data_IF_817525560053
#
_entry.id   IF_817525560053
#
_cell.length_a   1.000
_cell.length_b   1.000
_cell.length_c   1.000
_cell.angle_alpha   90.00
_cell.angle_beta   90.00
_cell.angle_gamma   90.00
#
_symmetry.space_group_name_H-M   'P 1'
#
loop_
_entity.id
_entity.type
_entity.pdbx_description
1 polymer ?
#
# COMPACT_ATOMS: atom_id res chain seq x y z
N UNK A 1 21.68 -4.48 -20.03
CA UNK A 1 20.57 -3.49 -19.38
C UNK A 1 21.29 -3.95 -17.97
N UNK A 2 21.49 -5.10 -17.04
CA UNK A 2 21.80 -5.11 -15.61
C UNK A 2 22.95 -4.39 -15.34
N UNK A 3 24.29 -4.98 -16.63
CA UNK A 3 25.56 -3.75 -15.80
C UNK A 3 25.54 -2.35 -16.36
N UNK A 4 24.60 -2.12 -17.02
CA UNK A 4 24.34 -0.46 -17.40
C UNK A 4 24.05 0.15 -16.32
N UNK A 5 22.70 -0.42 -15.73
CA UNK A 5 22.09 -0.14 -15.07
C UNK A 5 23.07 0.42 -13.30
N UNK A 6 24.01 -1.41 -13.05
CA UNK A 6 25.11 -1.10 -12.53
C UNK A 6 26.13 0.13 -12.59
N UNK A 7 26.74 0.44 -13.95
CA UNK A 7 27.57 1.62 -14.55
C UNK A 7 27.05 3.07 -13.73
N UNK A 8 25.66 3.16 -13.94
CA UNK A 8 24.86 4.62 -13.55
C UNK A 8 24.72 4.75 -12.26
N UNK A 9 24.56 3.76 -10.96
CA UNK A 9 24.71 3.85 -10.22
C UNK A 9 26.31 3.46 -9.58
N UNK A 10 27.33 3.32 -9.86
CA UNK A 10 29.02 3.15 -9.87
C UNK A 10 28.71 4.69 -10.14
N UNK A 11 28.31 5.46 -11.21
CA UNK A 11 28.76 7.07 -11.18
C UNK A 11 27.59 8.01 -10.64
N UNK A 12 26.69 7.23 -9.69
CA UNK A 12 26.19 8.05 -8.63
C UNK A 12 27.29 8.90 -7.56
N UNK A 13 26.88 10.42 -7.65
CA UNK A 13 27.54 10.87 -6.73
C UNK A 13 27.94 10.50 -5.21
N UNK A 14 28.91 11.04 -4.41
CA UNK A 14 29.05 10.40 -3.50
C UNK A 14 27.88 11.09 -1.93
N UNK A 15 27.19 12.41 -2.37
CA UNK A 15 26.32 13.10 -1.66
C UNK A 15 25.11 12.58 -1.93
N UNK A 16 24.67 11.76 -3.39
CA UNK A 16 23.61 11.11 -3.56
C UNK A 16 23.77 9.89 -4.24
N UNK A 17 24.05 8.64 -3.45
CA UNK A 17 24.62 7.51 -3.92
C UNK A 17 22.75 6.82 -4.35
N UNK A 18 22.35 7.52 -4.17
CA UNK A 18 21.01 6.21 -4.10
C UNK A 18 20.05 7.37 -5.24
N UNK A 19 18.85 6.09 -6.36
CA UNK A 19 18.49 6.58 -7.50
C UNK A 19 17.34 5.88 -7.45
N UNK A 20 16.24 6.02 -7.62
CA UNK A 20 14.98 5.77 -7.96
C UNK A 20 15.19 4.99 -9.67
N UNK A 21 13.98 3.58 -9.50
CA UNK A 21 14.15 3.27 -10.93
C UNK A 21 13.90 4.20 -12.08
N UNK A 22 13.19 5.31 -11.70
CA UNK A 22 12.72 6.53 -12.81
C UNK A 22 13.76 6.98 -12.89
N UNK A 23 14.73 7.39 -12.15
CA UNK A 23 15.83 8.53 -11.91
C UNK A 23 16.78 7.28 -13.41
N UNK A 24 16.82 6.32 -12.97
CA UNK A 24 17.96 5.15 -13.91
C UNK A 24 17.34 5.08 -15.44
N UNK A 25 15.71 4.89 -15.43
CA UNK A 25 15.48 5.22 -16.54
C UNK A 25 15.75 6.40 -17.43
N UNK A 26 15.95 7.34 -16.80
CA UNK A 26 16.21 8.92 -17.62
C UNK A 26 17.85 8.92 -17.54
N UNK A 27 18.24 7.96 -17.04
CA UNK A 27 20.05 7.84 -17.12
C UNK A 27 20.04 6.88 -18.82
N UNK A 28 19.09 6.32 -18.86
CA UNK A 28 19.25 4.75 -20.12
C UNK A 28 18.63 5.87 -21.11
N UNK A 29 18.48 6.84 -21.58
CA UNK A 29 17.84 7.54 -22.31
C UNK A 29 16.10 7.18 -22.58
N UNK A 30 15.34 7.00 -21.54
CA UNK A 30 14.09 7.54 -21.40
C UNK A 30 13.20 6.01 -22.18
N UNK A 31 13.57 5.16 -22.88
CA UNK A 31 13.14 4.41 -23.38
C UNK A 31 12.84 2.71 -22.87
N UNK A 32 13.57 2.78 -21.76
CA UNK A 32 13.17 1.54 -21.18
C UNK A 32 12.18 1.66 -19.97
N UNK A 33 11.47 0.63 -19.83
CA UNK A 33 10.36 0.47 -18.32
C UNK A 33 10.51 0.48 -17.21
N UNK A 34 10.07 1.49 -16.36
CA UNK A 34 10.94 1.66 -14.99
C UNK A 34 10.30 0.05 -13.87
N UNK A 35 9.43 -0.27 -14.33
CA UNK A 35 8.95 -1.55 -13.44
C UNK A 35 10.22 -2.68 -14.42
N UNK A 36 10.29 -2.33 -15.74
CA UNK A 36 11.63 -3.72 -16.21
C UNK A 36 13.08 -3.89 -15.63
N UNK A 37 13.07 -2.16 -15.34
CA UNK A 37 14.55 -1.84 -14.05
C UNK A 37 13.93 -2.23 -12.84
N UNK A 38 13.03 -2.05 -11.76
CA UNK A 38 13.05 -2.40 -10.49
C UNK A 38 12.94 -4.08 -10.43
N UNK A 39 11.81 -4.90 -11.86
CA UNK A 39 12.28 -6.44 -11.88
C UNK A 39 13.54 -6.69 -12.23
N UNK A 40 14.56 -6.11 -13.14
CA UNK A 40 15.67 -6.61 -13.20
C UNK A 40 16.51 -6.62 -12.00
N UNK A 41 16.53 -5.58 -10.71
CA UNK A 41 17.51 -5.34 -10.15
C UNK A 41 16.91 -6.17 -8.80
N UNK A 42 15.62 -6.25 -8.44
CA UNK A 42 15.45 -7.43 -7.68
C UNK A 42 15.38 -9.21 -7.95
N UNK A 43 15.45 -9.19 -8.98
CA UNK A 43 16.19 -10.54 -9.71
C UNK A 43 17.56 -10.88 -9.02
N UNK A 44 18.43 -9.64 -9.29
CA UNK A 44 19.75 -9.47 -9.46
C UNK A 44 19.96 -9.64 -7.60
N UNK A 45 19.37 -9.11 -7.07
CA UNK A 45 19.27 -9.08 -5.15
C UNK A 45 18.52 -10.59 -4.99
N UNK A 46 18.23 -11.07 -5.35
CA UNK A 46 17.25 -12.33 -4.78
C UNK A 46 18.45 -13.37 -5.01
N UNK A 47 18.90 -13.09 -5.98
CA UNK A 47 20.04 -14.22 -6.58
C UNK A 47 21.98 -14.33 -5.54
N UNK A 48 21.85 -13.23 -5.09
CA UNK A 48 22.88 -12.81 -3.87
C UNK A 48 22.06 -12.86 -2.31
N UNK A 49 20.90 -13.69 -2.14
CA UNK A 49 20.79 -13.50 -0.17
C UNK A 49 21.63 -13.38 0.24
N UNK A 50 22.01 -14.90 0.30
CA UNK A 50 23.18 -15.11 0.75
C UNK A 50 24.59 -15.28 1.13
N UNK A 51 24.90 -14.35 0.18
CA UNK A 51 26.18 -14.25 -0.11
C UNK A 51 26.67 -12.88 -0.70
N UNK A 52 26.08 -11.96 0.63
CA UNK A 52 26.51 -10.15 0.66
C UNK A 52 27.59 -9.78 0.07
N UNK A 53 28.67 -10.29 0.03
CA UNK A 53 29.84 -9.98 -0.36
C UNK A 53 29.65 -10.09 -1.97
N UNK A 54 29.45 -10.53 -2.53
CA UNK A 54 29.05 -10.85 -4.47
C UNK A 54 28.05 -9.92 -5.00
N UNK A 55 27.14 -9.36 -4.17
CA UNK A 55 26.34 -8.02 -4.49
C UNK A 55 26.69 -7.02 -5.06
N UNK A 56 27.02 -6.33 -6.33
CA UNK A 56 26.72 -4.95 -6.83
C UNK A 56 26.03 -3.92 -6.63
N UNK A 57 24.79 -4.35 -6.33
CA UNK A 57 23.48 -3.36 -6.35
C UNK A 57 23.07 -3.71 -4.61
N UNK A 58 22.09 -3.00 -4.35
CA UNK A 58 21.50 -3.38 -3.15
C UNK A 58 20.33 -2.02 -3.22
N UNK A 59 19.13 -2.08 -2.56
CA UNK A 59 18.01 -1.34 -2.52
C UNK A 59 17.96 -0.75 -0.90
N UNK A 60 17.76 0.20 -0.66
CA UNK A 60 17.60 1.03 0.48
C UNK A 60 16.27 0.62 1.37
N UNK A 61 16.20 0.34 2.88
CA UNK A 61 14.94 0.03 3.42
C UNK A 61 14.33 1.03 3.69
N UNK A 62 14.50 2.03 3.00
CA UNK A 62 13.42 3.83 3.14
C UNK A 62 13.48 3.77 1.90
N UNK A 63 12.35 3.91 1.30
CA UNK A 63 11.95 5.02 -0.12
C UNK A 63 12.28 6.19 0.02
N UNK A 64 11.99 6.18 -1.54
CA UNK A 64 12.48 7.62 -1.70
C UNK A 64 11.98 9.15 -1.09
N UNK A 65 12.53 9.84 -0.27
CA UNK A 65 11.27 10.78 0.42
C UNK A 65 10.62 11.73 -0.66
N UNK A 66 11.12 11.86 -2.07
CA UNK A 66 9.29 12.63 -2.63
C UNK A 66 9.00 11.92 -3.26
N UNK A 67 9.22 10.03 -3.84
CA UNK A 67 8.62 9.43 -4.71
C UNK A 67 8.25 8.65 -4.22
N UNK A 68 8.44 8.05 -2.79
CA UNK A 68 8.10 6.88 -2.44
C UNK A 68 8.62 5.69 -3.47
N UNK A 69 9.13 5.43 -4.19
CA UNK A 69 10.07 4.57 -5.29
C UNK A 69 10.72 4.06 -4.17
N UNK A 70 11.34 2.63 -4.52
CA UNK A 70 12.85 2.29 -4.31
C UNK A 70 13.82 2.83 -4.54
N UNK A 71 14.70 3.16 -3.08
CA UNK A 71 15.90 3.51 -3.80
C UNK A 71 17.12 2.60 -4.20
N UNK A 72 17.69 2.73 -5.21
CA UNK A 72 19.12 1.49 -5.51
C UNK A 72 20.20 2.48 -5.63
N UNK A 73 21.29 1.56 -4.81
CA UNK A 73 22.35 2.45 -4.63
C UNK A 73 23.51 1.19 -5.10
N UNK A 74 24.95 1.42 -5.76
CA UNK A 74 26.20 0.53 -5.76
C UNK A 74 26.49 -0.04 -4.44
N UNK A 75 26.78 -1.00 -4.19
CA UNK A 75 27.40 -1.33 -2.96
C UNK A 75 28.67 -0.81 -2.82
N UNK A 76 29.50 -0.67 -3.54
CA UNK A 76 30.64 0.22 -3.53
C UNK A 76 30.39 1.90 -2.85
N UNK A 77 29.52 2.09 -3.50
CA UNK A 77 28.84 4.02 -3.19
C UNK A 77 28.28 3.59 -1.60
N UNK A 78 27.42 2.96 -1.53
CA UNK A 78 26.01 2.48 -0.24
C UNK A 78 26.91 1.66 0.82
N UNK A 79 27.69 1.38 0.70
CA UNK A 79 28.63 0.03 1.42
C UNK A 79 27.56 -0.96 1.65
N UNK A 80 28.58 -2.10 1.60
CA UNK A 80 27.60 -3.34 1.98
C UNK A 80 27.71 -3.01 3.35
N UNK A 81 25.88 -2.57 4.13
CA UNK A 81 25.38 -3.03 5.21
C UNK A 81 24.56 -4.39 4.95
N UNK A 82 25.35 -5.67 5.48
CA UNK A 82 24.37 -6.37 6.20
C UNK A 82 23.08 -5.71 6.86
N UNK A 83 22.02 -5.16 6.05
CA UNK A 83 20.89 -4.82 6.24
C UNK A 83 20.59 -6.10 7.04
N UNK A 84 20.41 -6.49 8.08
CA UNK A 84 19.28 -7.29 8.97
C UNK A 84 18.30 -6.77 7.83
N UNK A 85 17.33 -7.60 7.70
CA UNK A 85 16.34 -7.32 7.10
C UNK A 85 15.29 -6.61 8.08
N UNK A 86 14.24 -6.02 7.79
CA UNK A 86 13.55 -5.40 9.14
C UNK A 86 12.54 -6.31 9.07
N UNK A 87 13.32 -7.43 10.40
CA UNK A 87 13.01 -8.03 11.03
C UNK A 87 12.26 -7.92 11.93
N UNK A 88 10.91 -8.25 11.73
CA UNK A 88 9.88 -7.99 13.18
C UNK A 88 10.60 -8.84 14.74
N UNK A 89 10.95 -7.61 15.28
CA UNK A 89 11.71 -7.70 16.85
C UNK A 89 10.79 -8.52 17.81
N UNK A 90 9.34 -8.08 17.71
CA UNK A 90 8.04 -7.69 18.75
C UNK A 90 7.38 -9.20 18.26
N UNK A 91 6.59 -9.40 19.15
CA UNK A 91 5.35 -10.62 18.76
C UNK A 91 4.45 -10.35 18.43
N UNK A 92 3.80 -10.95 17.46
CA UNK A 92 2.41 -10.62 16.46
C UNK A 92 1.98 -10.17 17.59
N UNK A 93 0.55 -9.39 17.44
CA UNK A 93 -0.34 -9.00 18.07
C UNK A 93 -1.39 -10.01 17.95
N UNK A 94 -2.32 -10.88 19.19
CA UNK A 94 -2.78 -11.83 18.98
C UNK A 94 -4.49 -11.61 18.88
N UNK A 95 -4.55 -9.92 18.82
CA UNK A 95 -6.02 -9.37 18.37
C UNK A 95 -7.40 -9.77 17.86
N UNK A 96 -7.00 -11.13 16.88
CA UNK A 96 -7.38 -11.74 15.90
C UNK A 96 -7.76 -13.13 16.18
N UNK A 97 -6.89 -14.00 17.37
CA UNK A 97 -6.89 -14.99 17.12
C UNK A 97 -8.16 -15.94 18.22
N UNK A 98 -8.95 -14.45 18.44
CA UNK A 98 -10.39 -15.16 18.91
C UNK A 98 -11.42 -15.42 17.88
N UNK A 99 -11.07 -15.56 16.77
CA UNK A 99 -12.33 -15.62 15.72
C UNK A 99 -11.38 -16.73 14.89
N UNK A 100 -13.11 -17.61 14.98
CA UNK A 100 -12.34 -18.97 14.00
C UNK A 100 -12.08 -18.40 12.87
N UNK A 101 -12.71 -17.74 12.11
CA UNK A 101 -12.07 -17.60 10.79
C UNK A 101 -10.86 -17.05 10.51
N UNK A 102 -9.48 -16.92 11.97
CA UNK A 102 -8.33 -16.65 12.15
C UNK A 102 -7.65 -17.81 11.15
N UNK A 103 -8.00 -18.42 11.09
CA UNK A 103 -7.18 -20.14 10.92
C UNK A 103 -7.28 -19.79 8.56
N UNK A 104 -8.65 -19.37 8.03
CA UNK A 104 -8.25 -19.04 7.09
C UNK A 104 -6.90 -18.51 6.59
N UNK A 105 -7.08 -18.56 5.10
CA UNK A 105 -6.04 -17.08 4.24
C UNK A 105 -6.08 -16.25 4.54
N UNK A 106 -6.10 -15.02 4.90
CA UNK A 106 -6.23 -13.13 4.99
C UNK A 106 -6.45 -13.71 3.22
N UNK A 107 -7.52 -12.34 2.90
CA UNK A 107 -7.99 -12.08 1.74
C UNK A 107 -8.17 -10.81 1.27
N UNK A 108 -8.41 -9.83 2.91
CA UNK A 108 -8.07 -8.97 2.45
C UNK A 108 -6.89 -8.13 3.58
N UNK A 109 -6.30 -7.31 2.34
CA UNK A 109 -5.12 -6.12 2.52
C UNK A 109 -5.58 -4.84 3.52
N UNK A 110 -5.27 -4.78 4.84
CA UNK A 110 -5.66 -3.41 5.62
C UNK A 110 -4.45 -3.10 5.43
N UNK A 111 -4.57 -1.99 4.77
CA UNK A 111 -3.27 -0.67 4.65
C UNK A 111 -3.72 0.33 5.99
N UNK A 112 -2.77 0.61 6.88
CA UNK A 112 -3.07 1.54 7.66
C UNK A 112 -1.73 2.36 7.97
N UNK A 113 -1.59 3.63 9.04
CA UNK A 113 -0.84 3.75 9.37
C UNK A 113 -0.72 3.76 10.97
N UNK A 114 0.39 2.59 11.67
CA UNK A 114 1.01 2.09 12.71
C UNK A 114 -0.01 2.67 14.26
N UNK A 115 0.14 4.39 13.91
CA UNK A 115 -0.98 4.75 14.87
C UNK A 115 -2.14 4.75 14.58
N UNK A 116 -2.69 4.44 14.00
CA UNK A 116 -4.25 3.83 14.00
C UNK A 116 -4.41 2.97 14.14
N UNK A 117 -3.43 1.60 14.39
CA UNK A 117 -3.97 0.16 14.89
C UNK A 117 -4.94 -0.25 15.89
N UNK A 118 -4.83 0.63 16.76
CA UNK A 118 -6.39 0.48 17.79
C UNK A 118 -7.89 0.67 17.13
N UNK A 119 -7.85 1.80 16.12
CA UNK A 119 -8.99 1.79 15.58
C UNK A 119 -8.94 0.57 14.19
N UNK A 120 -7.90 0.60 13.64
CA UNK A 120 -8.26 -0.79 12.45
C UNK A 120 -8.49 -1.95 13.00
N UNK A 121 -7.59 -2.56 14.16
CA UNK A 121 -8.26 -3.60 15.01
C UNK A 121 -9.62 -4.15 15.27
N UNK A 122 -10.07 -3.03 15.74
CA UNK A 122 -11.46 -3.14 16.17
C UNK A 122 -12.60 -2.93 14.86
N UNK A 123 -11.88 -2.19 13.50
CA UNK A 123 -12.42 -2.64 12.38
C UNK A 123 -12.17 -3.96 11.27
N UNK A 124 -10.78 -4.68 11.34
CA UNK A 124 -10.53 -5.99 11.22
C UNK A 124 -11.77 -7.04 12.50
N UNK A 125 -11.98 -6.65 13.77
CA UNK A 125 -12.80 -7.39 14.51
C UNK A 125 -14.44 -7.23 14.32
N UNK A 126 -14.68 -6.06 13.74
CA UNK A 126 -15.96 -6.08 12.92
C UNK A 126 -16.17 -7.08 11.84
N UNK A 127 -14.79 -7.18 10.85
CA UNK A 127 -15.46 -7.96 9.21
C UNK A 127 -15.63 -8.97 9.95
N UNK A 128 -14.44 -9.84 11.07
CA UNK A 128 -14.53 -11.27 11.47
C UNK A 128 -15.84 -11.54 12.01
N UNK A 129 -16.42 -10.62 12.86
CA UNK A 129 -17.58 -11.07 13.85
C UNK A 129 -18.68 -11.17 12.80
N UNK A 130 -18.96 -10.76 11.73
CA UNK A 130 -20.01 -10.59 10.83
C UNK A 130 -20.18 -11.82 9.97
N UNK A 131 -21.01 -12.73 10.15
CA UNK A 131 -21.30 -14.13 10.47
C UNK A 131 -21.95 -13.93 8.38
N UNK A 132 -22.91 -13.04 8.35
CA UNK A 132 -22.98 -12.55 7.21
C UNK A 132 -22.29 -12.82 5.68
N UNK A 133 -20.44 -12.50 6.14
CA UNK A 133 -19.47 -12.79 5.14
C UNK A 133 -18.44 -13.71 5.62
N UNK A 134 -18.72 -14.98 5.14
CA UNK A 134 -17.90 -15.97 5.48
C UNK A 134 -16.44 -16.25 5.12
N UNK A 135 -16.49 -14.38 4.38
CA UNK A 135 -15.00 -14.51 3.46
C UNK A 135 -14.62 -13.71 3.38
N UNK A 136 -14.43 -13.07 4.71
CA UNK A 136 -13.88 -11.40 4.67
C UNK A 136 -12.65 -11.69 5.82
N UNK A 137 -11.36 -12.04 5.56
CA UNK A 137 -10.26 -12.55 6.44
C UNK A 137 -9.50 -11.35 6.19
N UNK A 138 -9.46 -10.64 7.24
CA UNK A 138 -8.57 -9.25 6.80
C UNK A 138 -7.00 -9.40 7.60
N UNK A 139 -5.95 -9.61 6.61
CA UNK A 139 -5.06 -8.97 6.76
C UNK A 139 -3.91 -7.73 8.00
N UNK A 140 -3.19 -7.93 8.44
CA UNK A 140 -2.57 -6.81 9.00
C UNK A 140 -1.19 -6.69 9.37
N UNK A 141 -0.34 -6.32 9.59
CA UNK A 141 1.07 -6.37 9.62
C UNK A 141 1.28 -6.57 10.96
N UNK A 142 0.69 -6.23 12.21
CA UNK A 142 0.76 -6.07 13.20
C UNK A 142 0.30 -7.20 13.72
N UNK A 143 -0.46 -8.20 13.25
CA UNK A 143 -1.31 -9.78 13.69
C UNK A 143 -0.60 -11.02 13.02
N UNK A 144 -0.38 -10.84 11.72
CA UNK A 144 0.15 -11.89 10.32
C UNK A 144 1.72 -11.72 10.44
N UNK A 145 2.45 -10.80 10.63
CA UNK A 145 3.98 -10.98 10.33
C UNK A 145 4.36 -11.52 12.16
N UNK A 146 4.83 -12.54 12.06
CA UNK A 146 5.26 -12.79 13.24
C UNK A 146 6.84 -12.77 13.66
N UNK A 147 7.27 -12.39 14.69
CA UNK A 147 9.04 -12.55 15.19
C UNK A 147 9.78 -13.28 14.29
N UNK A 148 10.71 -12.45 14.01
CA UNK A 148 11.70 -12.46 13.08
C UNK A 148 11.24 -13.08 11.48
N UNK A 149 10.26 -12.94 10.95
CA UNK A 149 9.93 -12.59 9.56
C UNK A 149 10.02 -11.07 9.03
N UNK A 150 10.64 -11.48 7.89
CA UNK A 150 10.94 -10.07 6.81
C UNK A 150 10.04 -9.33 6.22
N UNK A 151 9.85 -8.26 7.46
CA UNK A 151 8.83 -7.42 7.22
C UNK A 151 7.99 -7.28 5.69
N UNK A 152 9.06 -6.39 5.02
CA UNK A 152 8.68 -5.85 4.03
C UNK A 152 8.12 -7.19 2.89
N UNK A 153 8.79 -8.25 2.64
CA UNK A 153 8.33 -9.63 2.44
C UNK A 153 7.26 -10.12 2.47
N UNK A 154 6.57 -9.99 3.89
CA UNK A 154 5.40 -10.38 4.09
C UNK A 154 4.34 -9.27 3.52
N UNK A 155 4.15 -8.25 3.57
CA UNK A 155 3.88 -7.15 3.31
C UNK A 155 3.26 -7.07 1.67
N UNK A 156 4.72 -7.33 0.58
CA UNK A 156 4.36 -7.38 -0.19
C UNK A 156 3.80 -8.47 -0.91
N UNK A 157 4.09 -9.85 0.02
CA UNK A 157 3.83 -11.27 -0.20
C UNK A 157 2.08 -11.03 -0.30
N UNK A 158 1.71 -10.64 1.02
CA UNK A 158 -0.22 -10.73 1.25
C UNK A 158 -0.65 -9.52 0.81
N UNK A 159 0.10 -8.70 0.31
CA UNK A 159 -0.94 -7.27 -0.94
C UNK A 159 -1.21 -7.89 -2.27
N UNK A 160 0.08 -9.15 -2.44
CA UNK A 160 -0.09 -9.58 -3.91
C UNK A 160 -1.04 -10.56 -3.79
N UNK A 161 -1.17 -11.96 -2.74
CA UNK A 161 -2.13 -12.90 -2.47
C UNK A 161 -3.69 -11.95 -2.17
N UNK A 162 -3.64 -10.76 -1.36
CA UNK A 162 -4.88 -10.40 -1.43
C UNK A 162 -6.21 -10.16 -2.40
N UNK A 163 -7.37 -10.44 -2.39
CA UNK A 163 -8.29 -10.87 -3.22
C UNK A 163 -8.63 -8.97 -3.27
N UNK A 164 -8.83 -8.03 -2.40
CA UNK A 164 -9.31 -7.05 -2.09
C UNK A 164 -8.06 -6.45 -1.01
N UNK A 165 -7.72 -4.83 -1.41
CA UNK A 165 -7.42 -3.82 -0.71
C UNK A 165 -8.14 -2.72 0.05
N UNK A 166 -8.03 -2.57 1.69
CA UNK A 166 -8.83 -1.27 2.12
C UNK A 166 -7.50 -0.64 2.52
N UNK A 167 -8.36 0.63 2.59
CA UNK A 167 -7.29 2.07 2.91
C UNK A 167 -8.12 2.36 4.13
N UNK A 168 -7.42 2.53 5.06
CA UNK A 168 -8.18 3.09 6.57
C UNK A 168 -7.33 4.79 6.33
N UNK A 169 -8.49 5.61 5.75
CA UNK A 169 -8.30 7.24 5.54
C UNK A 169 -8.42 7.23 6.69
N UNK A 170 -7.19 8.45 6.95
CA UNK A 170 -6.93 9.02 8.64
C UNK A 170 -5.67 9.96 8.35
N UNK A 171 -5.65 11.11 8.71
CA UNK A 171 -4.72 12.22 8.94
C UNK A 171 -3.51 11.67 9.34
N UNK A 172 -3.24 10.43 10.01
CA UNK A 172 -2.16 9.66 10.02
C UNK A 172 -1.37 8.99 8.91
N UNK A 173 -2.63 8.11 8.25
CA UNK A 173 -2.41 7.28 6.61
C UNK A 173 -1.62 8.20 5.84
N UNK A 174 -2.49 9.26 5.80
CA UNK A 174 -2.32 10.43 4.67
C UNK A 174 -0.55 10.76 5.02
N UNK A 175 0.07 10.98 6.07
CA UNK A 175 1.20 11.27 6.33
C UNK A 175 2.03 9.86 6.29
N UNK A 176 1.76 8.87 5.82
CA UNK A 176 2.20 7.51 6.00
C UNK A 176 2.70 7.44 4.27
N UNK A 177 4.40 7.42 4.25
CA UNK A 177 4.53 7.20 2.93
C UNK A 177 4.35 5.56 2.95
N UNK A 178 4.68 4.74 3.86
CA UNK A 178 4.01 3.59 3.91
C UNK A 178 2.81 3.18 2.94
N UNK A 179 1.66 3.43 3.74
CA UNK A 179 0.57 3.43 3.03
C UNK A 179 0.28 3.71 1.42
N UNK A 180 0.62 5.17 1.36
CA UNK A 180 0.73 5.51 0.02
C UNK A 180 1.31 4.48 -0.93
N UNK A 181 1.90 3.94 -0.79
CA UNK A 181 3.28 2.78 -1.36
C UNK A 181 2.30 1.77 -1.66
N UNK A 182 1.84 1.18 -0.46
CA UNK A 182 1.22 -0.22 -0.76
C UNK A 182 -0.59 0.17 -1.17
N UNK A 183 -1.23 1.42 -1.20
CA UNK A 183 -2.27 1.90 -1.74
C UNK A 183 -2.22 1.95 -3.46
N UNK A 184 -0.57 2.88 -3.80
CA UNK A 184 -0.23 2.72 -5.67
C UNK A 184 -0.21 1.28 -5.62
N UNK A 185 0.27 0.57 -5.28
CA UNK A 185 0.51 -1.17 -5.33
C UNK A 185 -0.45 -1.60 -6.01
N UNK A 186 -1.74 -1.60 -5.03
CA UNK A 186 -2.60 -2.32 -5.06
C UNK A 186 -3.52 -1.71 -6.56
N UNK A 187 -3.27 -0.51 -6.73
CA UNK A 187 -3.96 0.02 -7.78
C UNK A 187 -3.68 0.17 -9.22
N UNK A 188 -1.69 -0.11 -9.15
CA UNK A 188 -1.09 -0.62 -10.22
C UNK A 188 -1.85 -2.05 -10.69
N UNK A 189 -1.91 -3.13 -9.31
CA UNK A 189 -2.06 -4.27 -10.20
C UNK A 189 -4.22 -4.47 -10.02
N UNK A 190 -4.73 -3.21 -10.57
CA UNK A 190 -6.01 -3.23 -10.48
C UNK A 190 -6.74 -4.43 -9.38
N UNK A 191 -6.24 -3.88 -7.78
CA UNK A 191 -6.94 -4.91 -7.05
C UNK A 191 -8.28 -3.64 -6.82
N UNK A 192 -9.51 -4.61 -5.96
CA UNK A 192 -11.02 -3.80 -5.73
C UNK A 192 -10.05 -3.16 -4.73
N UNK A 193 -10.24 -1.99 -4.52
CA UNK A 193 -9.89 -1.21 -2.96
C UNK A 193 -11.13 -0.37 -2.54
N UNK A 194 -11.19 -0.73 -1.18
CA UNK A 194 -11.94 -0.01 -0.46
C UNK A 194 -11.79 1.20 1.01
N UNK A 195 -11.89 2.23 0.83
CA UNK A 195 -11.33 3.26 1.16
C UNK A 195 -12.33 3.57 2.80
N UNK A 196 -12.40 3.37 4.19
CA UNK A 196 -12.48 3.24 4.69
C UNK A 196 -11.94 4.92 5.20
N UNK A 197 -13.01 5.45 5.65
CA UNK A 197 -12.90 7.38 5.85
C UNK A 197 -12.80 7.21 7.83
N UNK A 198 -11.98 7.70 8.20
CA UNK A 198 -12.22 8.12 9.65
C UNK A 198 -13.07 9.40 10.10
N UNK A 199 -14.35 9.43 9.76
CA UNK A 199 -15.16 10.62 9.96
C UNK A 199 -14.91 11.41 11.39
N UNK A 200 -14.19 11.09 12.47
CA UNK A 200 -13.54 11.63 13.81
C UNK A 200 -12.94 12.68 13.85
N UNK A 201 -11.89 12.51 12.02
CA UNK A 201 -11.07 13.11 11.68
C UNK A 201 -11.38 14.61 11.00
N UNK A 202 -11.55 15.48 11.64
CA UNK A 202 -11.70 16.53 10.95
C UNK A 202 -11.32 17.04 9.76
N UNK A 203 -9.91 16.66 9.63
CA UNK A 203 -8.78 17.42 8.38
C UNK A 203 -9.40 15.95 7.31
N UNK A 204 -9.65 14.54 7.51
CA UNK A 204 -10.00 14.18 6.64
C UNK A 204 -12.01 14.10 6.08
N UNK A 205 -12.46 14.17 7.02
CA UNK A 205 -13.48 15.33 6.40
C UNK A 205 -14.03 16.02 5.32
N UNK A 206 -12.97 17.32 5.72
CA UNK A 206 -12.73 18.26 5.11
C UNK A 206 -12.45 17.93 3.66
N UNK A 207 -11.00 16.89 3.76
CA UNK A 207 -10.65 16.48 2.12
C UNK A 207 -11.55 15.61 1.72
N UNK A 208 -12.48 15.01 2.17
CA UNK A 208 -13.63 13.96 1.77
C UNK A 208 -14.59 14.89 1.10
N UNK A 209 -15.08 15.96 1.17
CA UNK A 209 -16.16 17.32 1.53
C UNK A 209 -15.87 17.64 0.10
N UNK A 210 -14.38 17.93 0.00
CA UNK A 210 -13.57 18.72 -0.88
C UNK A 210 -13.59 18.04 -2.02
N UNK A 211 -13.47 16.59 -2.37
CA UNK A 211 -13.58 15.53 -3.17
C UNK A 211 -14.49 15.70 -3.95
N UNK A 212 -16.03 15.72 -2.80
CA UNK A 212 -16.86 15.40 -3.59
C UNK A 212 -17.85 16.50 -4.32
N UNK A 213 -17.01 18.28 -4.02
CA UNK A 213 -17.11 18.49 -4.86
C UNK A 213 -16.54 19.73 -6.19
N UNK A 214 -16.11 18.42 -6.72
CA UNK A 214 -15.22 18.62 -7.92
C UNK A 214 -14.14 19.45 -7.61
N UNK A 215 -14.03 20.36 -6.21
CA UNK A 215 -13.14 21.46 -7.05
C UNK A 215 -11.35 20.90 -6.46
N UNK A 216 -10.79 22.01 -7.85
CA UNK A 216 -9.42 21.93 -8.32
C UNK A 216 -9.20 22.49 -7.04
N UNK A 217 -8.25 21.24 -6.35
CA UNK A 217 -7.29 21.25 -5.17
C UNK A 217 -5.53 22.28 -5.36
N UNK A 218 -5.85 23.82 -4.85
CA UNK A 218 -4.92 24.41 -5.30
C UNK A 218 -3.72 24.58 -4.13
N UNK A 219 -2.35 24.86 -4.63
CA UNK A 219 -1.25 24.49 -3.33
C UNK A 219 -1.66 25.57 -1.84
N UNK A 220 -2.32 26.36 -2.14
CA UNK A 220 -3.15 26.65 -0.59
C UNK A 220 -3.92 26.20 -0.07
N UNK A 221 -4.60 24.63 -0.30
CA UNK A 221 -5.09 24.03 0.32
C UNK A 221 -4.89 22.75 1.11
N UNK A 222 -3.07 22.68 0.60
CA UNK A 222 -2.23 22.10 1.13
C UNK A 222 -1.40 22.41 2.03
N UNK A 223 -1.69 23.77 2.47
CA UNK A 223 -1.08 24.49 3.53
C UNK A 223 -0.55 23.84 5.04
N UNK A 224 0.42 22.79 5.02
CA UNK A 224 1.13 21.80 6.62
C UNK A 224 0.80 20.44 5.97
N UNK A 225 0.69 20.49 4.96
CA UNK A 225 0.57 18.59 3.68
C UNK A 225 1.85 18.50 3.40
N UNK A 226 2.45 17.75 3.74
CA UNK A 226 4.50 17.37 3.57
C UNK A 226 4.04 17.07 1.87
N UNK A 227 4.86 16.67 0.93
CA UNK A 227 4.60 16.19 -0.23
C UNK A 227 4.31 15.03 -0.54
N UNK A 228 5.04 13.87 0.35
CA UNK A 228 4.71 12.09 0.03
C UNK A 228 3.15 12.67 0.48
N UNK A 229 2.22 13.20 1.13
CA UNK A 229 0.72 13.26 1.48
C UNK A 229 0.12 14.24 0.36
N UNK A 230 1.02 15.00 -0.50
CA UNK A 230 0.27 15.94 -1.09
C UNK A 230 0.32 15.43 -2.45
N UNK A 231 1.23 14.03 -2.77
CA UNK A 231 1.21 13.40 -3.87
C UNK A 231 0.05 12.13 -4.01
N UNK A 232 0.08 11.52 -2.77
CA UNK A 232 -0.92 10.22 -1.89
C UNK A 232 -2.34 11.07 -2.27
N UNK A 233 -2.54 12.14 -2.23
CA UNK A 233 -3.81 12.79 -2.04
C UNK A 233 -4.34 13.36 -3.36
N UNK A 234 -3.60 13.41 -4.40
CA UNK A 234 -3.62 13.54 -5.50
C UNK A 234 -3.94 12.38 -6.43
N UNK A 235 -3.32 11.41 -5.86
CA UNK A 235 -3.62 9.77 -6.41
C UNK A 235 -4.99 9.23 -6.33
N UNK A 236 -5.39 9.81 -5.13
CA UNK A 236 -6.58 9.44 -4.62
C UNK A 236 -7.57 10.21 -5.29
N UNK A 237 -7.40 11.05 -5.58
CA UNK A 237 -8.36 12.40 -6.31
C UNK A 237 -8.55 12.23 -8.10
N UNK A 238 -7.28 11.45 -8.70
CA UNK A 238 -7.69 11.42 -9.50
C UNK A 238 -7.80 10.03 -9.85
N UNK A 239 -7.99 8.97 -9.00
CA UNK A 239 -8.58 7.51 -8.70
C UNK A 239 -9.90 7.90 -8.94
N UNK A 240 -10.14 9.26 -7.81
CA UNK A 240 -11.67 9.47 -7.48
C UNK A 240 -12.80 10.07 -8.64
N UNK A 241 -11.95 10.81 -9.65
CA UNK A 241 -12.25 11.70 -11.01
C UNK A 241 -12.89 10.18 -11.86
N UNK A 242 -12.37 9.32 -11.75
CA UNK A 242 -12.22 7.98 -12.65
C UNK A 242 -13.13 6.94 -12.10
N UNK A 243 -13.22 7.18 -10.86
CA UNK A 243 -14.54 6.57 -9.82
C UNK A 243 -16.07 6.34 -10.74
N UNK A 244 -16.19 7.24 -10.82
CA UNK A 244 -17.87 7.61 -11.33
C UNK A 244 -17.91 6.50 -12.46
N UNK A 245 -17.22 6.24 -13.27
CA UNK A 245 -17.03 5.26 -14.36
C UNK A 245 -16.79 3.70 -14.15
N UNK A 246 -15.86 3.31 -13.57
CA UNK A 246 -15.39 2.31 -13.31
C UNK A 246 -15.99 0.92 -11.44
N UNK A 247 -16.07 1.92 -10.78
CA UNK A 247 -17.11 1.02 -9.78
C UNK A 247 -15.95 0.54 -8.74
N UNK A 248 -14.28 0.81 -9.28
CA UNK A 248 -13.45 0.08 -8.39
C UNK A 248 -12.83 0.51 -6.74
N UNK A 249 -13.17 1.32 -6.68
CA UNK A 249 -13.13 1.97 -5.53
C UNK A 249 -14.48 2.75 -4.39
N UNK A 250 -14.83 2.21 -3.68
CA UNK A 250 -16.16 2.32 -2.52
C UNK A 250 -15.71 3.30 -1.21
N UNK A 251 -16.35 4.08 -0.83
CA UNK A 251 -16.08 4.96 0.67
C UNK A 251 -17.09 4.27 1.59
N UNK A 252 -16.25 4.14 2.67
CA UNK A 252 -17.01 3.37 3.66
C UNK A 252 -16.79 4.85 4.99
N UNK A 253 -17.59 4.93 6.10
CA UNK A 253 -17.64 5.98 7.41
C UNK A 253 -17.30 4.76 8.45
N UNK A 254 -15.92 4.90 9.56
CA UNK A 254 -15.73 4.91 10.31
C UNK A 254 -15.57 5.56 11.72
N UNK A 255 -16.40 5.29 12.27
CA UNK A 255 -16.22 6.13 13.95
C UNK A 255 -16.13 5.65 14.71
N UNK A 256 -15.26 6.11 16.25
CA UNK A 256 -15.17 5.37 17.47
C UNK A 256 -16.59 5.42 18.53
N UNK A 257 -17.16 7.01 18.01
CA UNK A 257 -17.78 7.50 19.11
C UNK A 257 -19.47 7.41 19.23
N UNK A 258 -20.00 6.67 18.00
CA UNK A 258 -20.94 6.47 17.47
C UNK A 258 -21.53 5.19 16.81
N UNK A 259 -22.66 4.56 17.66
CA UNK A 259 -23.66 3.89 16.88
C UNK A 259 -24.18 5.02 15.39
N UNK A 260 -24.00 4.90 14.53
CA UNK A 260 -23.71 5.45 13.02
C UNK A 260 -25.07 5.73 12.65
N UNK A 261 -25.68 6.66 13.45
CA UNK A 261 -26.63 7.72 12.23
C UNK A 261 -26.60 8.61 11.73
N UNK A 262 -24.97 8.75 10.97
CA UNK A 262 -24.32 9.47 10.24
C UNK A 262 -25.53 9.75 9.30
N UNK A 263 -25.69 11.58 8.70
CA UNK A 263 -26.39 11.94 7.71
C UNK A 263 -26.05 12.26 6.90
N UNK A 264 -24.74 11.50 6.53
CA UNK A 264 -24.05 11.63 5.16
C UNK A 264 -24.34 11.09 4.25
N UNK A 265 -25.18 11.39 3.40
CA UNK A 265 -25.74 10.33 2.50
C UNK A 265 -25.34 9.66 1.10
N UNK A 266 -23.91 9.45 0.90
CA UNK A 266 -23.00 8.99 0.55
C UNK A 266 -22.23 8.42 0.84
N UNK A 267 -21.88 8.14 2.05
CA UNK A 267 -20.81 7.29 2.91
C UNK A 267 -21.53 6.33 3.57
N UNK A 268 -21.23 4.84 2.98
CA UNK A 268 -21.63 3.69 3.45
C UNK A 268 -21.40 3.45 5.19
N UNK A 269 -22.41 3.12 5.83
CA UNK A 269 -22.02 3.20 6.95
C UNK A 269 -21.59 1.63 7.24
N UNK A 270 -19.98 1.70 8.09
CA UNK A 270 -19.41 0.62 7.98
C UNK A 270 -20.00 -1.14 8.24
N UNK A 271 -21.44 -1.07 9.37
CA UNK A 271 -21.96 -1.94 8.98
C UNK A 271 -22.48 -2.53 7.50
N UNK A 272 -22.35 -1.60 6.64
CA UNK A 272 -22.95 -1.98 5.22
C UNK A 272 -21.50 -2.38 4.13
N UNK A 273 -20.35 -2.21 4.64
CA UNK A 273 -19.05 -3.33 4.07
C UNK A 273 -19.65 -4.50 3.67
N UNK A 274 -20.69 -4.65 4.23
CA UNK A 274 -20.40 -6.56 3.94
C UNK A 274 -21.89 -6.39 2.94
N UNK A 275 -22.47 -5.45 2.40
CA UNK A 275 -23.53 -5.34 1.49
C UNK A 275 -22.52 -5.05 0.23
N UNK A 276 -21.64 -5.37 0.42
CA UNK A 276 -20.47 -5.78 -0.95
C UNK A 276 -20.92 -6.72 -1.79
N UNK A 277 -21.61 -6.12 -3.22
CA UNK A 277 -22.30 -7.43 -3.89
C UNK A 277 -21.93 -8.38 -3.91
N UNK A 278 -22.57 -9.61 -4.01
CA UNK A 278 -21.91 -10.57 -3.91
C UNK A 278 -21.45 -11.09 -5.89
N UNK A 279 -22.07 -9.95 -6.19
CA UNK A 279 -21.85 -10.24 -7.89
C UNK A 279 -20.02 -9.70 -7.83
N UNK A 280 -19.28 -8.64 -7.12
CA UNK A 280 -18.07 -8.58 -6.96
C UNK A 280 -17.39 -9.69 -6.74
N UNK A 281 -17.72 -10.37 -6.28
CA UNK A 281 -17.20 -11.94 -5.74
C UNK A 281 -17.15 -12.64 -7.19
N UNK A 282 -18.39 -12.52 -7.35
CA UNK A 282 -18.94 -13.77 -8.65
C UNK A 282 -18.45 -13.39 -10.15
N UNK A 283 -17.77 -12.07 -9.79
CA UNK A 283 -16.67 -11.53 -11.41
C UNK A 283 -15.64 -12.01 -11.57
N UNK A 284 -15.15 -12.06 -10.19
CA UNK A 284 -13.71 -12.88 -9.93
C UNK A 284 -13.62 -14.28 -9.85
N UNK A 285 -14.48 -15.35 -9.99
CA UNK A 285 -14.63 -16.54 -10.08
C UNK A 285 -14.96 -17.07 -11.54
N UNK A 286 -15.59 -15.98 -12.33
CA UNK A 286 -15.45 -15.94 -13.58
C UNK A 286 -14.24 -15.45 -14.76
N UNK A 287 -13.83 -14.21 -13.93
CA UNK A 287 -12.25 -14.28 -14.92
C UNK A 287 -11.72 -14.97 -14.79
N UNK A 288 -11.40 -16.20 -15.89
CA UNK A 288 -10.43 -16.69 -16.62
C UNK A 288 -9.44 -15.76 -16.84
N UNK A 289 -8.11 -15.24 -16.81
CA UNK A 289 -7.63 -14.60 -17.12
C UNK A 289 -7.08 -14.89 -18.76
N UNK A 290 -7.48 -13.92 -19.23
CA UNK A 290 -7.24 -14.02 -21.09
C UNK A 290 -5.14 -14.61 -20.82
N UNK A 291 -4.95 -15.52 -21.10
CA UNK A 291 -3.72 -16.14 -21.75
C UNK A 291 -3.57 -15.03 -22.85
N UNK A 292 -3.09 -14.25 -22.57
CA UNK A 292 -2.67 -13.53 -23.87
C UNK A 292 -1.36 -14.61 -24.10
N UNK A 293 -1.84 -15.07 -25.94
CA UNK A 293 -1.09 -16.25 -26.65
C UNK A 293 0.23 -15.19 -26.77
N UNK A 294 1.37 -15.90 -26.88
CA UNK A 294 2.59 -16.25 -26.98
C UNK A 294 2.50 -15.52 -28.15
#
# INVERSE_FOLDING_TARGET
MLNEIIKILDQASNEKPWMTARSISKSLNEEINVTEIEDILLKHCAHHDDLVQSAKVRYSNLPSRKTLEVLWGSVQKVKIRKGKGITKTDIADDSLSNYENHLKPANVFISHSHKDYKDVITLAQKLLENNKCDNIIPWLAETHIQKDDHINQEIISSLNNSEAFVLFLSSNSLSSRWTGKEYSTARDKQKPIFIVVNIDDQKIIELVEFLRHGRLLTATDFRGITGASREFISIIIKDHSLLEENKTIQLFAYSKTTNSNSKNKKLYPLQDINALPKSIYSTFKDSKFIKTRS
#
